data_IF_796005062708
#
_entry.id   IF_796005062708
#
_cell.length_a   1.000
_cell.length_b   1.000
_cell.length_c   1.000
_cell.angle_alpha   90.00
_cell.angle_beta   90.00
_cell.angle_gamma   90.00
#
_symmetry.space_group_name_H-M   'P 1'
#
loop_
_entity.id
_entity.type
_entity.pdbx_description
1 polymer ?
#
# COMPACT_ATOMS: atom_id res chain seq x y z
N UNK A 1 2.88 -28.12 13.64
CA UNK A 1 3.84 -28.10 12.31
C UNK A 1 4.31 -29.64 11.74
N UNK A 2 3.91 -29.76 10.74
CA UNK A 2 4.32 -31.59 10.24
C UNK A 2 6.19 -31.31 9.63
N UNK A 3 6.58 -31.68 10.34
CA UNK A 3 8.36 -31.69 9.67
C UNK A 3 8.41 -32.72 8.68
N UNK A 4 8.67 -32.46 7.72
CA UNK A 4 8.82 -33.33 7.26
C UNK A 4 10.41 -34.11 6.96
N UNK A 5 10.42 -35.31 7.61
CA UNK A 5 11.80 -35.72 7.69
C UNK A 5 12.43 -36.01 6.35
N UNK A 6 13.80 -34.97 6.08
CA UNK A 6 14.10 -35.17 5.05
C UNK A 6 14.82 -36.54 4.85
N UNK A 7 14.05 -37.44 4.51
CA UNK A 7 15.15 -39.19 4.15
C UNK A 7 15.53 -38.83 2.85
N UNK A 8 17.20 -38.99 3.30
CA UNK A 8 18.17 -38.93 1.75
C UNK A 8 17.41 -39.85 0.49
N UNK A 9 17.04 -39.38 -0.22
CA UNK A 9 16.83 -39.63 -1.63
C UNK A 9 16.45 -41.08 -2.23
N UNK A 10 14.95 -41.52 -1.73
CA UNK A 10 14.58 -42.48 -2.80
C UNK A 10 14.03 -41.37 -3.42
N UNK A 11 13.92 -41.35 -4.66
CA UNK A 11 13.48 -40.78 -5.61
C UNK A 11 11.79 -41.00 -5.73
N UNK A 12 11.01 -40.51 -5.04
CA UNK A 12 9.72 -40.83 -4.97
C UNK A 12 9.16 -41.42 -6.09
N UNK A 13 9.00 -41.79 -6.85
CA UNK A 13 8.79 -42.27 -8.63
C UNK A 13 7.13 -43.40 -8.15
N UNK A 14 6.64 -43.16 -6.80
CA UNK A 14 5.99 -44.09 -6.29
C UNK A 14 3.94 -43.63 -7.14
N UNK A 15 3.55 -44.62 -7.64
CA UNK A 15 2.22 -44.56 -8.43
C UNK A 15 1.15 -43.58 -6.85
N UNK A 16 1.01 -42.71 -7.30
CA UNK A 16 -0.17 -41.86 -6.51
C UNK A 16 0.13 -40.86 -5.40
N UNK A 17 1.77 -40.26 -5.53
CA UNK A 17 2.05 -39.24 -5.57
C UNK A 17 1.92 -37.95 -6.70
N UNK A 18 1.69 -36.85 -5.80
CA UNK A 18 1.55 -35.20 -7.04
C UNK A 18 2.82 -35.17 -7.40
N UNK A 19 3.20 -34.52 -8.19
CA UNK A 19 4.88 -33.41 -8.44
C UNK A 19 4.17 -32.14 -9.45
N UNK A 20 4.92 -31.54 -8.98
CA UNK A 20 5.16 -30.21 -9.92
C UNK A 20 6.11 -30.77 -10.66
N UNK A 21 6.31 -30.53 -12.19
CA UNK A 21 7.02 -30.74 -12.84
C UNK A 21 7.38 -29.58 -13.78
N UNK A 22 7.90 -28.90 -14.17
CA UNK A 22 8.45 -27.86 -15.45
C UNK A 22 8.09 -28.30 -16.47
N UNK A 23 7.41 -26.89 -17.21
CA UNK A 23 7.15 -27.34 -18.58
C UNK A 23 8.03 -28.58 -19.56
N UNK A 24 9.09 -28.04 -18.98
CA UNK A 24 9.91 -28.84 -20.29
C UNK A 24 10.67 -29.60 -19.41
N UNK A 25 10.01 -30.50 -18.50
CA UNK A 25 10.48 -31.71 -17.99
C UNK A 25 11.05 -32.55 -19.07
N UNK A 26 12.34 -33.28 -18.75
CA UNK A 26 12.61 -34.25 -19.34
C UNK A 26 12.88 -35.49 -18.48
N UNK A 27 12.89 -36.68 -18.42
CA UNK A 27 12.92 -38.07 -17.67
C UNK A 27 14.81 -38.30 -18.22
N UNK A 28 15.27 -37.34 -17.82
CA UNK A 28 17.09 -37.18 -18.48
C UNK A 28 18.16 -37.82 -16.67
N UNK A 29 16.98 -37.94 -15.75
CA UNK A 29 17.50 -37.88 -14.57
C UNK A 29 18.32 -36.24 -14.02
N UNK A 30 18.15 -35.31 -15.17
CA UNK A 30 18.76 -34.08 -14.90
C UNK A 30 17.64 -33.08 -13.99
N UNK A 31 16.22 -33.15 -14.37
CA UNK A 31 15.31 -32.69 -14.17
C UNK A 31 14.84 -32.97 -12.50
N UNK A 32 14.69 -32.09 -11.84
CA UNK A 32 14.70 -31.93 -10.73
C UNK A 32 12.61 -32.18 -10.51
N UNK A 33 12.00 -32.69 -9.73
CA UNK A 33 10.73 -33.13 -9.72
C UNK A 33 10.59 -32.54 -8.10
N UNK A 34 9.78 -31.45 -7.84
CA UNK A 34 9.22 -30.73 -6.54
C UNK A 34 8.16 -31.53 -5.96
N UNK A 35 7.96 -32.02 -4.97
CA UNK A 35 6.28 -32.81 -4.34
C UNK A 35 5.58 -31.59 -4.20
N UNK A 36 4.35 -31.74 -4.34
CA UNK A 36 3.18 -30.93 -4.68
C UNK A 36 2.92 -30.13 -3.09
N UNK A 37 3.56 -31.62 -1.77
CA UNK A 37 3.24 -30.71 -0.74
C UNK A 37 4.40 -29.61 -0.29
N UNK A 38 5.22 -29.98 -0.59
CA UNK A 38 6.65 -28.91 -0.71
C UNK A 38 6.06 -27.74 -1.12
N UNK A 39 5.73 -27.28 -2.45
CA UNK A 39 4.95 -26.11 -3.16
C UNK A 39 4.03 -25.65 -2.63
N UNK A 40 3.11 -26.61 -1.92
CA UNK A 40 2.02 -25.94 -1.51
C UNK A 40 2.39 -25.43 -0.49
N UNK A 41 3.03 -25.72 0.61
CA UNK A 41 3.75 -25.12 1.76
C UNK A 41 4.18 -23.98 1.88
N UNK A 42 5.13 -24.01 0.35
CA UNK A 42 5.59 -22.70 0.52
C UNK A 42 4.96 -21.49 0.03
N UNK A 43 3.92 -22.20 -0.87
CA UNK A 43 3.35 -20.92 -1.66
C UNK A 43 1.81 -20.72 -0.13
N UNK A 44 1.57 -21.60 0.48
CA UNK A 44 1.07 -21.09 1.73
C UNK A 44 2.09 -19.62 3.01
N UNK A 45 3.12 -20.15 3.17
CA UNK A 45 3.75 -19.57 4.06
C UNK A 45 3.75 -17.86 3.19
N UNK A 46 3.72 -18.07 1.90
CA UNK A 46 4.42 -16.70 1.39
C UNK A 46 3.03 -16.33 1.41
N UNK A 47 1.62 -16.53 1.04
CA UNK A 47 0.33 -16.06 1.01
C UNK A 47 0.21 -15.43 2.64
N UNK A 48 0.50 -16.06 3.44
CA UNK A 48 -0.10 -16.14 5.11
C UNK A 48 1.29 -14.29 4.72
N UNK A 49 1.93 -14.13 5.04
CA UNK A 49 3.34 -13.07 5.17
C UNK A 49 2.35 -12.03 4.32
N UNK A 50 2.24 -12.64 2.83
CA UNK A 50 1.36 -11.11 2.21
C UNK A 50 0.25 -10.59 2.57
N UNK A 51 -1.05 -11.54 3.44
CA UNK A 51 -2.58 -11.36 4.07
C UNK A 51 -1.81 -10.69 5.27
N UNK A 52 -0.94 -11.31 5.80
CA UNK A 52 -0.63 -10.17 7.08
C UNK A 52 -0.50 -8.77 6.92
N UNK A 53 1.06 -8.62 6.17
CA UNK A 53 1.49 -7.39 5.67
C UNK A 53 0.20 -6.11 4.83
N UNK A 54 -0.70 -6.65 4.24
CA UNK A 54 -2.10 -6.51 3.92
C UNK A 54 -3.09 -6.10 4.73
N UNK A 55 -3.13 -7.06 5.69
CA UNK A 55 -3.97 -6.28 7.61
C UNK A 55 -3.06 -5.13 7.88
N UNK A 56 -2.17 -5.13 7.98
CA UNK A 56 -1.37 -4.11 8.68
C UNK A 56 -1.35 -2.80 7.84
N UNK A 57 -1.34 -2.64 6.70
CA UNK A 57 -1.77 -1.63 5.82
C UNK A 57 -3.90 -1.47 5.92
N UNK A 58 -4.23 -2.20 5.94
CA UNK A 58 -5.61 -1.95 5.73
C UNK A 58 -5.97 -1.59 7.67
N UNK A 59 -5.44 -1.74 8.57
CA UNK A 59 -5.56 -1.19 9.72
C UNK A 59 -5.18 0.48 10.12
N UNK A 60 -4.17 0.56 9.01
CA UNK A 60 -3.45 1.89 8.80
C UNK A 60 -4.56 3.01 8.27
N UNK A 61 -5.23 2.61 7.43
CA UNK A 61 -6.16 2.97 6.79
C UNK A 61 -7.44 4.27 7.47
N UNK A 62 -8.23 3.46 8.80
CA UNK A 62 -8.56 4.76 8.99
C UNK A 62 -8.32 5.60 10.16
N UNK A 63 -7.20 5.60 9.76
CA UNK A 63 -6.15 6.41 10.81
C UNK A 63 -5.73 7.37 10.08
N UNK A 64 -4.80 7.42 8.74
CA UNK A 64 -5.08 7.84 7.84
C UNK A 64 -6.30 8.94 6.94
N UNK A 65 -7.28 8.00 7.29
CA UNK A 65 -8.73 9.02 6.81
C UNK A 65 -8.61 10.38 7.97
N UNK A 66 -8.76 9.57 9.33
CA UNK A 66 -9.08 11.01 10.27
C UNK A 66 -7.98 12.01 9.90
N UNK A 67 -6.50 11.90 9.54
CA UNK A 67 -6.00 12.87 9.18
C UNK A 67 -6.22 13.60 8.22
N UNK A 68 -6.87 13.33 7.35
CA UNK A 68 -7.11 13.96 5.81
C UNK A 68 -8.11 14.56 6.70
N UNK A 69 -9.40 13.86 7.02
CA UNK A 69 -10.26 14.93 7.10
C UNK A 69 -9.94 16.14 8.08
N UNK A 70 -9.07 15.71 9.28
CA UNK A 70 -8.70 16.92 10.08
C UNK A 70 -7.67 18.05 8.61
N UNK A 71 -6.84 17.61 8.07
CA UNK A 71 -6.33 18.98 7.11
C UNK A 71 -7.20 19.48 6.16
N UNK A 72 -8.33 18.87 5.79
CA UNK A 72 -8.88 19.12 5.06
C UNK A 72 -9.92 20.07 5.67
N UNK A 73 -10.31 20.35 7.04
CA UNK A 73 -10.86 21.06 8.00
C UNK A 73 -9.94 22.18 8.14
N UNK A 74 -8.76 21.97 8.56
CA UNK A 74 -7.62 23.57 8.53
C UNK A 74 -7.92 23.92 7.01
N UNK A 75 -7.45 23.53 5.84
CA UNK A 75 -7.45 23.91 4.86
C UNK A 75 -8.69 25.05 4.40
N UNK A 76 -10.15 24.63 4.87
CA UNK A 76 -11.19 24.84 4.64
C UNK A 76 -11.10 26.57 5.41
N UNK A 77 -10.81 26.22 6.74
CA UNK A 77 -10.71 27.60 7.68
C UNK A 77 -9.63 28.38 7.42
N UNK A 78 -8.71 28.09 6.88
CA UNK A 78 -7.54 28.95 6.63
C UNK A 78 -8.18 29.34 4.86
N UNK A 79 -8.40 28.78 3.78
CA UNK A 79 -8.95 29.68 2.95
C UNK A 79 -10.26 30.92 2.96
N UNK A 80 -11.53 30.59 4.17
CA UNK A 80 -11.80 31.36 4.71
C UNK A 80 -11.72 32.98 5.53
N UNK A 81 -10.66 33.01 5.65
CA UNK A 81 -9.42 33.23 6.34
C UNK A 81 -8.88 34.23 5.28
N UNK A 82 -8.30 33.82 4.32
CA UNK A 82 -7.79 34.30 3.41
C UNK A 82 -8.48 34.79 2.32
N UNK A 83 -9.99 34.92 2.16
CA UNK A 83 -11.12 35.49 1.75
C UNK A 83 -11.55 37.10 2.44
N UNK A 84 -11.64 36.58 3.59
CA UNK A 84 -11.77 37.74 4.51
C UNK A 84 -10.56 38.77 4.66
N UNK A 85 -9.48 38.36 4.49
CA UNK A 85 -8.40 39.22 4.45
C UNK A 85 -8.14 39.77 3.58
N UNK A 86 -8.13 38.98 2.30
CA UNK A 86 -8.82 39.60 0.76
C UNK A 86 -9.67 40.92 0.69
N UNK A 87 -10.84 40.56 0.79
CA UNK A 87 -11.85 41.94 1.39
C UNK A 87 -11.53 43.22 2.34
N UNK A 88 -10.56 42.43 3.07
CA UNK A 88 -10.35 43.73 4.29
C UNK A 88 -8.96 44.60 3.32
N UNK A 89 -8.17 44.24 2.49
CA UNK A 89 -6.66 44.70 1.54
C UNK A 89 -7.70 45.25 0.47
N UNK A 90 -8.55 44.88 -0.12
CA UNK A 90 -9.30 45.69 -0.84
C UNK A 90 -9.98 46.89 -0.75
N UNK A 91 -10.71 46.58 0.52
CA UNK A 91 -11.46 47.50 1.25
C UNK A 91 -10.09 49.29 1.41
N UNK A 92 -9.35 48.19 2.21
CA UNK A 92 -8.13 49.60 2.59
C UNK A 92 -7.57 49.83 1.54
N UNK A 93 -7.14 49.96 0.22
CA UNK A 93 -6.57 49.95 -0.89
C UNK A 93 -7.88 50.92 -1.62
N UNK A 94 -9.08 50.61 -1.78
CA UNK A 94 -9.75 51.98 -1.55
C UNK A 94 -9.92 53.09 -1.56
N UNK A 95 -9.85 52.99 0.29
CA UNK A 95 -9.89 54.03 1.21
C UNK A 95 -8.53 54.69 1.10
N UNK A 96 -7.13 54.42 0.71
CA UNK A 96 -5.88 54.81 0.39
C UNK A 96 -5.82 55.22 -0.76
N UNK A 97 -6.56 54.86 -1.89
CA UNK A 97 -6.76 56.05 -3.09
C UNK A 97 -7.49 56.66 -2.76
N UNK A 98 -8.66 57.33 -1.89
CA UNK A 98 -9.50 57.79 -1.81
C UNK A 98 -8.79 59.03 -1.43
N UNK A 99 -8.02 58.92 0.04
CA UNK A 99 -6.89 60.10 1.32
C UNK A 99 -5.95 60.01 -0.17
N UNK A 100 -5.24 59.81 -1.31
CA UNK A 100 -4.75 59.97 -2.10
C UNK A 100 -5.03 61.63 -3.08
N UNK A 101 -6.44 61.36 -3.57
CA UNK A 101 -6.48 62.11 -4.07
C UNK A 101 -7.37 63.50 -2.99
N UNK A 102 -7.50 63.36 -1.74
CA UNK A 102 -7.78 64.26 -0.99
C UNK A 102 -6.67 65.12 -0.65
N UNK A 103 -5.69 64.37 -0.49
CA UNK A 103 -4.37 65.22 -0.16
C UNK A 103 -3.32 65.73 -1.16
N UNK A 104 -3.45 65.02 -2.16
CA UNK A 104 -2.08 65.29 -3.28
C UNK A 104 -3.39 65.77 -4.83
N UNK A 105 -4.08 65.90 -4.75
CA UNK A 105 -4.48 66.50 -6.14
C UNK A 105 -5.12 68.20 -6.10
#
# INVERSE_FOLDING_TARGET
MIDEVRVKDEFDTQPGKRFFSCVNYEADGLHYRQPWVCGVQEEIVTLRKRVEEADEVMKSVPMLNKQIESVEAQVKRLSLLLDKLTGDVYNLTVQVAALERVCFD
#
